data_IF_653867835429
#
_entry.id   IF_653867835429
#
_cell.length_a   1.000
_cell.length_b   1.000
_cell.length_c   1.000
_cell.angle_alpha   90.00
_cell.angle_beta   90.00
_cell.angle_gamma   90.00
#
_symmetry.space_group_name_H-M   'P 1'
#
loop_
_entity.id
_entity.type
_entity.pdbx_description
1 polymer ?
#
# COMPACT_ATOMS: atom_id res chain seq x y z
N UNK A 1 1.72 -19.20 -5.50
CA UNK A 1 1.69 -18.11 -6.10
C UNK A 1 0.98 -17.54 -6.01
N UNK A 2 0.48 -16.15 -5.71
CA UNK A 2 -0.49 -15.38 -5.98
C UNK A 2 -0.28 -13.91 -6.89
N UNK A 3 -1.30 -13.36 -6.56
CA UNK A 3 -1.47 -12.03 -7.59
C UNK A 3 -1.69 -11.07 -6.61
N UNK A 4 -0.39 -10.42 -6.44
CA UNK A 4 0.18 -9.54 -5.82
C UNK A 4 0.07 -7.98 -6.44
N UNK A 5 -0.59 -6.85 -5.67
CA UNK A 5 -1.09 -5.82 -6.14
C UNK A 5 -0.36 -5.10 -5.25
N UNK A 6 0.84 -4.50 -5.39
CA UNK A 6 1.73 -2.97 -5.20
C UNK A 6 1.15 -2.17 -5.27
N UNK A 7 0.73 -0.96 -4.31
CA UNK A 7 0.10 0.34 -4.48
C UNK A 7 1.23 1.14 -3.92
N UNK A 8 2.08 2.05 -4.72
CA UNK A 8 2.81 3.14 -4.13
C UNK A 8 2.05 4.73 -3.83
N UNK A 9 2.46 4.92 -3.21
CA UNK A 9 1.35 5.83 -2.15
C UNK A 9 1.94 7.45 -2.10
N UNK A 10 3.93 7.44 -2.75
CA UNK A 10 4.25 8.87 -2.42
C UNK A 10 4.37 9.25 -3.57
N UNK A 11 4.08 10.54 -3.89
CA UNK A 11 3.81 11.56 -5.09
C UNK A 11 5.07 12.55 -5.26
N UNK A 12 6.47 12.26 -4.32
CA UNK A 12 7.96 12.60 -4.84
C UNK A 12 8.23 12.17 -6.03
N UNK A 13 8.95 13.23 -6.32
CA UNK A 13 10.14 12.70 -7.62
C UNK A 13 11.39 11.59 -6.80
N UNK A 14 12.08 10.82 -7.13
CA UNK A 14 12.79 10.13 -6.92
C UNK A 14 12.47 9.26 -5.15
N UNK A 15 11.48 8.90 -5.39
CA UNK A 15 10.53 8.69 -4.13
C UNK A 15 11.67 7.53 -3.25
N UNK A 16 11.88 7.50 -2.10
CA UNK A 16 12.92 6.57 -1.35
C UNK A 16 11.69 5.37 -1.27
N UNK A 17 10.61 5.30 -1.29
CA UNK A 17 9.68 4.29 -0.74
C UNK A 17 9.39 3.54 -2.22
N UNK A 18 9.21 4.15 -3.36
CA UNK A 18 9.27 3.51 -4.51
C UNK A 18 10.33 3.05 -5.29
N UNK A 19 11.32 3.02 -4.57
CA UNK A 19 12.94 2.59 -4.84
C UNK A 19 12.47 1.19 -4.19
N UNK A 20 12.91 1.23 -2.61
CA UNK A 20 12.09 0.03 -1.78
C UNK A 20 11.40 -0.74 -1.96
N UNK A 21 10.38 -0.13 -3.11
CA UNK A 21 9.15 -0.85 -3.51
C UNK A 21 9.36 -1.59 -4.50
N UNK A 22 10.33 -1.20 -5.60
CA UNK A 22 11.03 -1.94 -6.17
C UNK A 22 11.62 -3.12 -6.46
N UNK A 23 12.79 -2.98 -5.04
CA UNK A 23 13.14 -4.04 -4.58
C UNK A 23 11.97 -5.29 -3.83
N UNK A 24 11.25 -5.00 -3.63
CA UNK A 24 10.28 -5.96 -2.80
C UNK A 24 9.71 -6.35 -4.00
N UNK A 25 9.15 -5.48 -5.13
CA UNK A 25 8.74 -6.05 -6.08
C UNK A 25 9.44 -7.60 -6.41
N UNK A 26 10.37 -7.04 -7.06
CA UNK A 26 11.96 -8.20 -7.52
C UNK A 26 11.81 -9.46 -6.28
N UNK A 27 11.73 -9.30 -5.55
CA UNK A 27 11.62 -10.51 -4.23
C UNK A 27 10.53 -11.73 -4.53
N UNK A 28 9.37 -10.45 -4.55
CA UNK A 28 8.31 -11.32 -4.90
C UNK A 28 7.52 -11.88 -6.23
N UNK A 29 8.46 -11.30 -7.62
CA UNK A 29 8.78 -11.92 -8.82
C UNK A 29 9.52 -13.39 -8.43
N UNK A 30 10.34 -13.06 -7.55
CA UNK A 30 11.47 -13.98 -8.02
C UNK A 30 11.07 -15.55 -6.99
N UNK A 31 10.12 -15.27 -5.78
CA UNK A 31 9.40 -15.89 -5.12
C UNK A 31 8.02 -17.18 -5.96
N UNK A 32 7.87 -16.43 -7.40
CA UNK A 32 7.26 -16.86 -8.20
C UNK A 32 5.58 -16.55 -8.41
N UNK A 33 5.56 -15.05 -7.55
CA UNK A 33 4.12 -14.03 -7.71
C UNK A 33 4.11 -13.45 -8.88
N UNK A 34 2.76 -13.34 -9.20
CA UNK A 34 2.06 -11.87 -10.33
C UNK A 34 2.15 -10.74 -10.07
N UNK A 35 3.24 -10.11 -10.01
CA UNK A 35 3.09 -8.69 -9.51
C UNK A 35 2.61 -7.34 -10.42
N UNK A 36 1.55 -6.70 -9.91
CA UNK A 36 1.10 -5.57 -10.88
C UNK A 36 1.39 -4.54 -9.74
N UNK A 37 1.86 -3.30 -10.33
CA UNK A 37 2.32 -2.29 -10.10
C UNK A 37 1.54 -0.84 -9.93
N UNK A 38 0.95 -0.59 -9.02
CA UNK A 38 0.23 1.01 -9.13
C UNK A 38 1.11 2.09 -8.68
N UNK A 39 1.48 2.96 -9.05
CA UNK A 39 1.95 4.22 -8.48
C UNK A 39 0.46 5.78 -8.50
N UNK A 40 0.41 5.99 -7.56
CA UNK A 40 -0.39 6.71 -7.24
C UNK A 40 -0.19 8.60 -7.75
N UNK A 41 0.74 8.90 -8.15
CA UNK A 41 1.59 9.31 -9.04
C UNK A 41 1.37 9.71 -10.11
N UNK A 42 0.33 11.12 -10.67
CA UNK A 42 -0.72 11.30 -11.89
C UNK A 42 -1.72 10.59 -11.61
N UNK A 43 -1.89 10.30 -10.69
CA UNK A 43 -3.80 9.60 -10.80
C UNK A 43 -4.17 11.03 -10.01
N UNK A 44 -5.89 11.04 -10.44
CA UNK A 44 -6.52 11.46 -10.00
C UNK A 44 -7.32 11.15 -8.83
N UNK A 45 -7.40 11.74 -7.24
CA UNK A 45 -8.47 10.55 -6.74
C UNK A 45 -9.10 11.30 -5.57
N UNK A 46 -10.35 11.82 -6.02
CA UNK A 46 -11.27 12.71 -5.12
C UNK A 46 -11.39 12.14 -3.70
N UNK A 47 -12.10 13.01 -2.82
CA UNK A 47 -12.16 12.57 -1.45
C UNK A 47 -13.55 12.13 -1.41
N UNK A 48 -13.74 10.48 -0.23
CA UNK A 48 -14.76 10.01 -0.05
C UNK A 48 -15.74 11.32 0.22
N UNK A 49 -16.99 11.31 -0.37
CA UNK A 49 -18.23 12.17 0.35
C UNK A 49 -19.03 11.68 1.38
N UNK A 50 -18.72 10.40 1.82
CA UNK A 50 -20.05 9.46 2.48
C UNK A 50 -21.07 8.94 2.29
N UNK A 51 -21.58 9.40 1.09
CA UNK A 51 -22.51 9.44 0.27
C UNK A 51 -23.45 7.70 0.29
N UNK A 52 -22.55 6.89 0.72
CA UNK A 52 -23.06 5.23 1.04
C UNK A 52 -23.52 4.14 -0.90
N UNK A 53 -23.78 5.16 -1.71
CA UNK A 53 -24.17 4.77 -2.68
C UNK A 53 -23.70 4.03 -3.43
N UNK A 54 -22.40 3.38 -3.28
CA UNK A 54 -21.47 2.14 -3.60
C UNK A 54 -21.72 0.63 -2.65
N UNK A 55 -22.54 0.70 -1.19
CA UNK A 55 -22.70 -0.43 -0.44
C UNK A 55 -23.47 -0.65 -0.99
N UNK A 56 -24.72 -0.09 -1.93
CA UNK A 56 -25.68 -1.16 -2.60
C UNK A 56 -25.63 -1.75 -4.16
N UNK A 57 -24.41 -0.25 -5.18
CA UNK A 57 -23.98 -0.88 -6.28
C UNK A 57 -22.72 -1.32 -6.67
N UNK A 58 -22.33 -1.69 -5.15
CA UNK A 58 -20.43 -1.91 -5.23
C UNK A 58 -19.44 -1.25 -6.53
N UNK A 59 -20.31 0.42 -6.53
CA UNK A 59 -19.31 1.14 -7.65
C UNK A 59 -19.43 2.67 -6.93
N UNK A 60 -18.06 3.43 -7.02
CA UNK A 60 -18.53 4.67 -6.46
C UNK A 60 -18.74 5.68 -7.74
N UNK A 61 -19.61 6.77 -7.08
CA UNK A 61 -20.54 7.60 -8.08
C UNK A 61 -19.51 8.78 -8.73
N UNK A 62 -18.31 8.84 -7.67
CA UNK A 62 -17.09 9.85 -8.08
C UNK A 62 -16.19 8.89 -9.13
N UNK A 63 -16.61 9.25 -10.46
CA UNK A 63 -15.76 8.75 -11.47
C UNK A 63 -14.56 9.62 -11.84
N UNK A 64 -12.81 8.82 -10.82
CA UNK A 64 -11.95 8.92 -11.13
C UNK A 64 -10.80 7.67 -11.17
N UNK A 65 -9.34 8.13 -11.16
CA UNK A 65 -8.56 6.52 -11.10
C UNK A 65 -8.98 5.44 -9.73
N UNK A 66 -9.81 5.98 -8.41
CA UNK A 66 -10.17 5.57 -7.46
C UNK A 66 -10.80 4.00 -7.97
N UNK A 67 -11.98 4.38 -9.16
CA UNK A 67 -12.76 3.14 -9.43
C UNK A 67 -12.07 1.84 -10.22
N UNK A 68 -11.00 2.59 -10.70
CA UNK A 68 -10.01 0.86 -11.74
C UNK A 68 -9.19 0.30 -10.53
N UNK A 69 -8.72 1.26 -9.67
CA UNK A 69 -8.12 0.47 -8.61
C UNK A 69 -8.67 0.07 -7.41
N UNK A 70 -9.76 -0.02 -7.20
CA UNK A 70 -10.85 -0.70 -6.08
C UNK A 70 -11.25 -1.89 -6.90
N UNK A 71 -11.32 -2.01 -8.42
CA UNK A 71 -11.26 -3.46 -9.24
C UNK A 71 -10.00 -4.09 -8.94
N UNK A 72 -8.81 -3.98 -9.04
CA UNK A 72 -7.89 -4.22 -8.99
C UNK A 72 -7.65 -4.85 -7.46
N UNK A 73 -8.01 -3.77 -6.34
CA UNK A 73 -7.48 -4.68 -5.01
C UNK A 73 -8.54 -5.44 -4.63
N UNK A 74 -9.61 -5.33 -4.95
CA UNK A 74 -10.94 -6.77 -5.28
C UNK A 74 -10.51 -7.87 -5.52
N UNK A 75 -9.55 -7.99 -6.57
CA UNK A 75 -9.24 -9.10 -7.52
C UNK A 75 -8.01 -9.53 -7.07
N UNK A 76 -7.28 -8.83 -6.54
CA UNK A 76 -5.70 -9.34 -6.04
C UNK A 76 -5.81 -10.61 -4.93
N UNK A 77 -4.85 -11.08 -4.80
CA UNK A 77 -4.49 -12.38 -3.67
C UNK A 77 -4.25 -11.58 -2.36
N UNK A 78 -2.99 -10.75 -3.06
CA UNK A 78 -2.31 -10.03 -1.69
C UNK A 78 -2.23 -8.47 -1.98
N UNK A 79 -2.13 -7.68 -1.38
CA UNK A 79 -1.94 -6.58 -1.47
C UNK A 79 -0.76 -6.18 -0.21
N UNK A 80 0.28 -4.96 -0.85
CA UNK A 80 1.20 -4.40 -0.68
C UNK A 80 1.05 -2.44 -0.61
N UNK A 81 1.06 -2.24 0.47
CA UNK A 81 0.95 -0.55 0.63
C UNK A 81 2.10 -0.18 0.93
N UNK A 82 2.70 0.67 -0.35
CA UNK A 82 4.60 1.90 0.08
C UNK A 82 3.96 2.69 0.15
N UNK A 83 4.22 3.64 1.27
CA UNK A 83 4.36 4.77 1.88
C UNK A 83 5.05 5.62 2.55
N UNK A 84 5.22 6.66 2.09
CA UNK A 84 6.15 7.77 3.42
C UNK A 84 5.37 7.82 4.46
N UNK A 85 6.01 8.24 5.26
CA UNK A 85 5.53 8.27 7.24
C UNK A 85 5.43 10.20 7.31
N UNK A 86 4.35 10.87 7.50
CA UNK A 86 4.31 11.92 7.67
C UNK A 86 3.83 12.45 8.89
N UNK A 87 4.13 13.01 9.72
CA UNK A 87 3.61 13.15 11.31
C UNK A 87 3.42 11.71 11.84
N UNK A 88 4.25 10.72 11.86
CA UNK A 88 3.73 9.62 12.23
C UNK A 88 2.58 8.85 11.69
N UNK A 89 2.42 9.04 10.83
CA UNK A 89 0.86 8.31 10.00
C UNK A 89 1.22 8.30 8.66
N UNK A 90 0.74 7.38 7.71
CA UNK A 90 0.52 7.36 6.36
C UNK A 90 0.50 8.69 5.44
N UNK A 91 0.51 8.26 4.58
CA UNK A 91 0.44 9.78 3.93
C UNK A 91 -1.25 10.13 3.47
N UNK A 92 -1.24 11.40 3.50
CA UNK A 92 -2.64 11.47 3.22
C UNK A 92 -3.49 10.47 2.27
N UNK A 93 -2.20 10.62 0.59
CA UNK A 93 -2.50 9.98 -0.23
C UNK A 93 -3.36 8.88 -0.44
N UNK A 94 -2.38 7.78 0.35
CA UNK A 94 -2.97 6.38 0.66
C UNK A 94 -4.14 6.18 1.59
N UNK A 95 -4.14 7.64 2.78
CA UNK A 95 -5.58 7.56 3.35
C UNK A 95 -6.90 7.79 2.73
N UNK A 96 -6.58 8.64 1.93
CA UNK A 96 -7.66 8.83 0.82
C UNK A 96 -7.78 7.72 -0.34
N UNK A 97 -7.01 7.23 -0.46
CA UNK A 97 -7.28 6.26 -1.32
C UNK A 97 -8.31 4.69 -0.73
N UNK A 98 -7.68 4.76 0.68
CA UNK A 98 -8.14 3.74 1.47
C UNK A 98 -9.68 4.23 2.18
N UNK A 99 -10.19 5.36 1.94
CA UNK A 99 -11.70 6.01 2.01
C UNK A 99 -11.92 5.80 0.91
N UNK A 100 -11.86 5.54 -0.29
CA UNK A 100 -12.27 4.93 -1.76
C UNK A 100 -12.40 3.64 -2.18
N UNK A 101 -12.08 2.86 -0.73
CA UNK A 101 -12.37 1.70 -0.48
C UNK A 101 -13.87 0.72 -0.17
N UNK A 102 -14.50 1.72 -0.05
CA UNK A 102 -15.56 1.61 0.67
C UNK A 102 -16.75 1.06 -0.13
N UNK A 103 -16.94 0.73 -1.67
CA UNK A 103 -17.56 -0.60 -2.71
C UNK A 103 -16.85 -1.85 -2.20
N UNK A 104 -15.34 -2.02 -1.89
CA UNK A 104 -15.34 -3.44 -1.57
C UNK A 104 -16.25 -4.12 -0.13
N UNK A 105 -16.62 -3.38 1.01
CA UNK A 105 -16.81 -3.32 1.96
C UNK A 105 -17.97 -4.92 1.91
N UNK A 106 -18.66 -4.71 1.07
CA UNK A 106 -19.51 -5.41 0.62
C UNK A 106 -19.42 -6.82 -0.70
N UNK A 107 -18.77 -6.21 -1.34
CA UNK A 107 -17.99 -7.21 -2.11
C UNK A 107 -17.27 -9.16 -1.89
N UNK A 108 -17.65 -9.58 -3.33
CA UNK A 108 -16.64 -10.79 -3.09
C UNK A 108 -15.20 -10.41 -3.23
N UNK A 109 -14.73 -9.83 -2.61
CA UNK A 109 -12.95 -9.71 -2.37
C UNK A 109 -12.26 -10.94 -2.18
N UNK A 110 -11.29 -10.68 -3.10
CA UNK A 110 -10.21 -11.96 -2.79
C UNK A 110 -8.75 -11.76 -1.77
N UNK A 111 -8.48 -10.62 -1.72
CA UNK A 111 -7.33 -10.64 -0.85
C UNK A 111 -7.57 -10.85 0.33
N UNK A 112 -6.29 -11.64 1.26
CA UNK A 112 -6.27 -12.27 2.39
C UNK A 112 -5.57 -11.67 3.32
N UNK A 113 -4.31 -11.34 2.68
CA UNK A 113 -2.75 -10.53 3.32
C UNK A 113 -2.92 -9.53 2.74
N UNK A 114 -2.62 -8.64 3.96
CA UNK A 114 -2.30 -7.05 3.36
C UNK A 114 -1.09 -6.70 4.28
N UNK A 115 0.22 -5.92 3.67
CA UNK A 115 1.35 -5.64 3.59
C UNK A 115 1.59 -4.07 3.98
N UNK A 116 2.64 -3.60 4.54
CA UNK A 116 2.87 -2.46 4.67
C UNK A 116 4.27 -2.18 4.27
N UNK A 117 4.96 -1.35 3.04
CA UNK A 117 6.49 -0.91 3.39
C UNK A 117 6.01 0.92 3.54
N UNK A 118 7.02 1.22 4.61
CA UNK A 118 6.82 2.99 5.24
C UNK A 118 8.11 3.26 5.46
N UNK A 119 8.52 4.37 5.08
CA UNK A 119 9.68 4.95 4.85
C UNK A 119 9.26 6.60 5.65
N UNK A 120 10.26 7.04 6.34
CA UNK A 120 10.53 7.89 7.24
C UNK A 120 12.04 8.43 7.20
N UNK A 121 12.51 9.78 7.88
CA UNK A 121 13.48 10.60 8.24
C UNK A 121 14.11 9.88 9.54
N UNK A 122 13.43 10.05 10.27
CA UNK A 122 13.37 9.22 11.92
C UNK A 122 13.37 7.79 11.82
N UNK A 123 14.01 7.12 12.25
CA UNK A 123 14.54 5.51 12.22
C UNK A 123 14.32 4.76 13.54
N UNK A 124 13.22 5.51 14.63
CA UNK A 124 12.63 5.20 15.71
C UNK A 124 11.81 4.06 15.85
N UNK A 125 11.96 2.65 16.04
CA UNK A 125 11.14 1.14 15.83
C UNK A 125 9.49 2.15 16.13
N UNK A 126 8.71 2.74 17.04
CA UNK A 126 7.88 3.21 16.73
C UNK A 126 7.09 4.19 15.64
N UNK A 127 8.02 4.81 15.27
CA UNK A 127 7.75 5.98 14.07
C UNK A 127 6.19 5.31 13.19
N UNK A 128 6.06 4.02 12.70
CA UNK A 128 5.40 3.68 11.52
C UNK A 128 3.81 2.99 12.69
N UNK A 129 4.33 3.00 14.00
CA UNK A 129 3.03 2.48 14.58
C UNK A 129 1.59 2.87 14.43
N UNK A 130 1.22 4.24 14.58
CA UNK A 130 0.24 4.56 13.95
C UNK A 130 0.04 4.86 12.85
N UNK A 131 0.61 4.64 12.03
CA UNK A 131 0.23 3.99 10.56
C UNK A 131 -0.49 3.06 9.97
N UNK A 132 0.72 1.95 10.71
CA UNK A 132 0.19 0.18 10.70
C UNK A 132 -1.09 -0.18 11.30
N UNK A 133 -0.95 0.87 12.77
CA UNK A 133 -2.48 0.63 13.54
C UNK A 133 -3.83 1.17 12.27
N UNK A 134 -3.50 2.60 11.73
CA UNK A 134 -4.60 2.94 10.24
C UNK A 134 -5.09 1.95 9.26
N UNK A 135 -4.40 1.14 8.78
CA UNK A 135 -3.91 0.32 7.97
C UNK A 135 -4.63 -0.59 8.67
N UNK A 136 -4.37 -1.19 9.82
CA UNK A 136 -5.50 -2.22 10.68
C UNK A 136 -6.82 -2.24 10.90
N UNK A 137 -6.82 -0.76 11.35
CA UNK A 137 -8.42 -0.30 11.36
C UNK A 137 -9.03 -0.62 10.30
N UNK A 138 -8.37 -0.70 8.92
CA UNK A 138 -8.84 -0.69 7.37
C UNK A 138 -9.09 -1.94 7.38
N UNK A 139 -7.87 -2.85 7.39
CA UNK A 139 -8.03 -4.19 7.17
C UNK A 139 -9.68 -5.17 8.26
N UNK A 140 -9.55 -4.74 9.90
CA UNK A 140 -10.67 -5.31 10.32
C UNK A 140 -11.69 -5.08 10.17
N UNK A 141 -12.64 -4.07 8.96
CA UNK A 141 -13.25 -4.13 7.89
C UNK A 141 -13.38 -4.97 6.93
N UNK A 142 -12.73 -6.30 6.99
CA UNK A 142 -12.46 -7.18 6.09
C UNK A 142 -12.10 -8.62 6.56
N UNK A 143 -13.40 -9.17 7.14
CA UNK A 143 -13.58 -10.47 7.47
C UNK A 143 -12.45 -11.32 6.86
N UNK A 144 -11.98 -11.44 5.78
CA UNK A 144 -11.06 -12.25 5.09
C UNK A 144 -9.91 -11.98 5.24
N UNK A 145 -9.53 -10.90 5.61
CA UNK A 145 -8.07 -9.96 5.80
C UNK A 145 -7.30 -10.45 6.78
N UNK A 146 -5.92 -10.27 6.38
CA UNK A 146 -5.41 -10.11 8.03
C UNK A 146 -4.33 -9.20 7.27
N UNK A 147 -3.26 -8.21 8.71
CA UNK A 147 -2.30 -8.09 8.33
C UNK A 147 -0.82 -9.17 8.34
N UNK A 148 -0.14 -8.95 7.09
CA UNK A 148 0.37 -10.01 7.13
C UNK A 148 2.12 -9.54 7.41
N UNK A 149 2.07 -8.04 7.78
CA UNK A 149 3.59 -7.71 8.09
C UNK A 149 4.05 -5.99 7.63
N UNK A 150 4.61 -6.00 8.22
CA UNK A 150 5.04 -4.43 7.86
C UNK A 150 6.65 -4.52 7.93
N UNK A 151 7.17 -3.83 7.15
CA UNK A 151 8.62 -3.52 6.88
C UNK A 151 8.50 -1.51 7.52
N UNK A 152 9.59 -1.35 8.08
CA UNK A 152 9.73 0.24 8.18
C UNK A 152 11.34 0.20 7.61
N UNK A 153 11.42 1.44 6.90
CA UNK A 153 12.83 1.83 6.42
C UNK A 153 13.21 2.88 6.89
N UNK A 154 14.01 3.81 8.26
CA UNK A 154 13.95 4.47 8.76
C UNK A 154 14.92 5.76 8.23
N UNK A 155 15.24 6.68 9.06
CA UNK A 155 16.53 7.41 8.91
C UNK A 155 16.42 7.96 7.27
N UNK A 156 15.89 8.24 6.55
CA UNK A 156 15.95 8.39 5.38
C UNK A 156 15.32 9.85 5.03
N UNK A 157 15.87 10.87 4.47
CA UNK A 157 15.25 12.24 4.28
C UNK A 157 15.22 12.29 2.16
N UNK A 158 16.61 12.37 1.62
CA UNK A 158 16.84 12.86 0.62
C UNK A 158 15.96 12.34 -0.53
N UNK A 159 15.79 12.91 -1.10
CA UNK A 159 15.30 12.18 -2.47
C UNK A 159 16.36 11.23 -3.22
N UNK A 160 16.18 10.26 -3.27
CA UNK A 160 16.84 8.80 -3.87
C UNK A 160 18.31 8.25 -2.73
N UNK A 161 18.18 8.93 -1.67
CA UNK A 161 18.83 8.54 -0.85
C UNK A 161 18.79 7.05 -0.48
N UNK A 162 17.83 5.96 -0.51
CA UNK A 162 17.38 4.91 -0.82
C UNK A 162 18.45 4.14 -1.30
N UNK A 163 19.13 4.35 -2.84
CA UNK A 163 19.83 4.08 -3.86
C UNK A 163 21.19 3.43 -2.87
N UNK A 164 21.68 4.37 -2.21
CA UNK A 164 23.00 3.70 -1.32
C UNK A 164 22.68 3.17 -0.31
N UNK A 165 21.73 2.62 0.56
CA UNK A 165 20.77 2.38 1.38
C UNK A 165 21.00 0.29 1.15
N UNK A 166 21.63 -0.10 1.39
CA UNK A 166 22.27 -1.42 0.78
C UNK A 166 21.68 -2.83 2.04
N UNK A 167 21.41 -2.44 3.02
CA UNK A 167 20.71 -3.01 3.89
C UNK A 167 19.50 -2.65 3.80
N UNK A 168 18.95 -1.94 3.49
CA UNK A 168 17.36 -1.44 3.74
C UNK A 168 16.53 -2.51 2.27
N UNK A 169 17.75 -2.00 1.05
CA UNK A 169 17.27 -2.46 -0.11
C UNK A 169 16.92 -4.43 -0.12
N UNK A 170 17.94 -4.57 0.66
CA UNK A 170 18.07 -5.93 0.90
C UNK A 170 16.89 -6.54 1.55
N UNK A 171 16.47 -5.95 3.01
CA UNK A 171 15.34 -5.67 3.49
C UNK A 171 14.02 -6.21 2.53
N UNK A 172 14.23 -4.88 1.65
CA UNK A 172 12.97 -4.83 1.21
C UNK A 172 12.61 -6.37 0.04
N UNK A 173 13.61 -6.57 -0.51
CA UNK A 173 14.08 -8.04 -1.13
C UNK A 173 13.51 -9.27 -0.66
N UNK A 174 13.48 -9.12 0.18
CA UNK A 174 13.69 -10.53 1.78
C UNK A 174 11.77 -10.21 1.79
N UNK A 175 11.70 -9.12 2.16
CA UNK A 175 10.13 -8.91 2.47
C UNK A 175 9.58 -9.48 1.39
N UNK A 176 9.74 -9.05 0.23
CA UNK A 176 8.90 -9.39 -1.09
C UNK A 176 8.99 -10.31 -1.36
N UNK A 177 9.94 -11.61 -1.38
CA UNK A 177 10.40 -12.93 -0.62
C UNK A 177 9.15 -13.72 -0.01
N UNK A 178 9.23 -12.98 1.19
CA UNK A 178 8.31 -13.31 1.77
C UNK A 178 6.99 -13.37 2.14
N UNK A 179 6.63 -12.63 1.04
CA UNK A 179 4.96 -12.73 0.55
C UNK A 179 4.29 -13.78 0.77
N UNK A 180 2.90 -14.10 1.16
CA UNK A 180 2.40 -14.82 1.21
C UNK A 180 1.28 -14.88 0.33
#
# INVERSE_FOLDING_TARGET
MSNVLVISTSLRAKSNSDILTERLIAGARDAGHTVEHISLKGKEIRFCIGCLSCQKTQKCVLRDDAVEIAEKVKNADTLVFSTPIYYYEMSGQMKTLLDRMNPLYSSDYKFRKVYMLSVATEDEVYVPEKAVSGLQGWIDCFEKAELGGSLFCGGISNPGEANDRTEELNEAYAFGKALE
#
